data_IF_754590134614
#
_entry.id   IF_754590134614
#
_cell.length_a   1.000
_cell.length_b   1.000
_cell.length_c   1.000
_cell.angle_alpha   90.00
_cell.angle_beta   90.00
_cell.angle_gamma   90.00
#
_symmetry.space_group_name_H-M   'P 1'
#
loop_
_entity.id
_entity.type
_entity.pdbx_description
1 polymer ?
#
# COMPACT_ATOMS: atom_id res chain seq x y z
N UNK A 1 -12.44 -6.33 10.19
CA UNK A 1 -11.52 -6.82 10.32
C UNK A 1 -10.46 -6.65 10.65
N UNK A 2 -9.43 -7.56 11.30
CA UNK A 2 -8.29 -7.66 12.27
C UNK A 2 -7.20 -7.39 10.59
N UNK A 3 -6.22 -6.17 11.07
CA UNK A 3 -5.19 -5.71 10.37
C UNK A 3 -4.41 -5.27 10.92
N UNK A 4 -3.07 -5.85 10.48
CA UNK A 4 -1.67 -5.28 11.07
C UNK A 4 -1.27 -4.33 9.81
N UNK A 5 -0.95 -3.42 10.36
CA UNK A 5 0.12 -2.18 9.60
C UNK A 5 1.38 -1.73 9.94
N UNK A 6 2.39 -2.26 9.07
CA UNK A 6 3.96 -2.00 9.29
C UNK A 6 4.30 -0.63 8.72
N UNK A 7 4.64 0.48 9.68
CA UNK A 7 5.35 1.07 9.79
C UNK A 7 4.21 2.63 10.54
N UNK A 8 4.75 3.11 11.45
CA UNK A 8 4.11 4.10 11.37
C UNK A 8 4.16 5.95 10.87
N UNK A 9 4.66 5.56 10.47
CA UNK A 9 4.97 6.90 9.03
C UNK A 9 3.74 7.65 8.14
N UNK A 10 4.07 8.39 7.51
CA UNK A 10 2.93 9.15 7.04
C UNK A 10 2.25 8.16 6.51
N UNK A 11 2.14 7.40 5.93
CA UNK A 11 1.53 6.16 4.82
C UNK A 11 0.61 5.79 5.63
N UNK A 12 1.25 4.82 6.71
CA UNK A 12 0.59 4.17 7.04
C UNK A 12 0.04 4.40 8.85
N UNK A 13 0.25 5.36 9.48
CA UNK A 13 -0.56 6.25 9.83
C UNK A 13 -2.01 6.83 9.38
N UNK A 14 -1.52 7.93 8.29
CA UNK A 14 -3.28 8.19 7.61
C UNK A 14 -4.30 6.66 7.40
N UNK A 15 -3.16 5.60 7.11
CA UNK A 15 -4.01 4.00 6.96
C UNK A 15 -5.07 4.07 7.92
N UNK A 16 -4.16 3.76 9.28
CA UNK A 16 -4.46 3.58 10.35
C UNK A 16 -5.57 4.62 10.64
N UNK A 17 -5.77 5.57 10.58
CA UNK A 17 -6.53 7.13 10.86
C UNK A 17 -7.74 6.74 10.43
N UNK A 18 -7.35 5.89 8.87
CA UNK A 18 -9.20 6.17 7.53
C UNK A 18 -9.61 4.91 8.06
N UNK A 19 -8.96 3.98 8.35
CA UNK A 19 -9.60 2.54 9.17
C UNK A 19 -9.92 2.00 10.01
N UNK A 20 -9.45 2.77 11.12
CA UNK A 20 -10.06 3.11 12.66
C UNK A 20 -11.81 2.96 12.34
N UNK A 21 -12.19 4.24 11.19
CA UNK A 21 -13.61 4.76 11.22
C UNK A 21 -14.58 3.46 10.67
N UNK A 22 -13.94 2.33 10.14
CA UNK A 22 -14.94 1.41 9.80
C UNK A 22 -15.17 0.57 10.58
N UNK A 23 -14.99 0.02 11.45
CA UNK A 23 -15.19 -0.75 12.55
C UNK A 23 -13.94 -2.07 12.45
N UNK A 24 -12.61 -1.54 12.00
CA UNK A 24 -12.02 -2.42 11.96
C UNK A 24 -10.72 -2.47 13.11
N UNK A 25 -10.17 -3.59 13.31
CA UNK A 25 -9.63 -3.91 14.58
C UNK A 25 -7.93 -3.57 14.27
N UNK A 26 -7.13 -2.55 14.40
CA UNK A 26 -6.07 -2.22 13.59
C UNK A 26 -4.63 -2.28 14.33
N UNK A 27 -4.08 -3.18 14.46
CA UNK A 27 -3.16 -3.11 15.27
C UNK A 27 -1.28 -2.71 14.05
N UNK A 28 -0.89 -1.49 15.13
CA UNK A 28 0.13 -0.58 14.28
C UNK A 28 1.62 -1.14 14.91
N UNK A 29 2.74 -1.56 13.65
CA UNK A 29 3.91 -1.67 14.48
C UNK A 29 4.79 -0.75 13.78
N UNK A 30 5.95 0.17 14.37
CA UNK A 30 6.87 0.80 14.03
C UNK A 30 8.26 0.54 15.12
N UNK A 31 9.28 0.67 14.64
CA UNK A 31 10.59 1.05 15.59
C UNK A 31 10.38 2.24 16.38
N UNK A 32 9.55 3.24 16.12
CA UNK A 32 9.51 4.16 16.72
C UNK A 32 8.20 4.37 17.68
N UNK A 33 8.74 4.56 19.03
CA UNK A 33 7.61 4.20 19.92
C UNK A 33 7.13 5.86 20.26
N UNK A 34 7.58 6.64 19.87
CA UNK A 34 7.13 8.20 19.99
C UNK A 34 5.85 8.22 18.90
N UNK A 35 6.09 8.04 17.66
CA UNK A 35 5.44 8.13 16.86
C UNK A 35 4.16 6.96 16.71
N UNK A 36 4.10 6.11 17.25
CA UNK A 36 3.17 4.83 17.88
C UNK A 36 2.51 5.31 18.96
N UNK A 37 2.99 5.66 20.13
CA UNK A 37 2.30 6.88 20.92
C UNK A 37 1.44 7.72 20.44
N UNK A 38 1.76 8.80 19.88
CA UNK A 38 1.16 9.79 19.10
C UNK A 38 -0.24 9.67 18.28
N UNK A 39 0.07 8.32 17.75
CA UNK A 39 -1.49 7.29 17.27
C UNK A 39 -2.08 7.18 18.13
N UNK A 40 -1.27 6.20 18.78
CA UNK A 40 -2.67 5.54 19.81
C UNK A 40 -3.60 6.36 21.19
N UNK A 41 -2.88 8.07 20.90
CA UNK A 41 -3.60 8.93 22.05
C UNK A 41 -4.69 9.55 21.17
N UNK A 42 -4.41 9.28 19.65
CA UNK A 42 -5.94 9.91 18.76
C UNK A 42 -6.61 8.79 18.62
N UNK A 43 -6.27 7.77 18.43
CA UNK A 43 -6.93 6.94 17.82
C UNK A 43 -7.06 5.36 18.09
N UNK A 44 -8.33 4.59 18.01
CA UNK A 44 -8.40 3.67 19.21
C UNK A 44 -7.77 2.39 18.42
N UNK A 45 -6.19 2.04 18.74
CA UNK A 45 -6.06 1.36 17.90
C UNK A 45 -4.63 0.92 18.97
N UNK A 46 -4.46 -0.56 18.75
CA UNK A 46 -3.22 -1.03 19.00
C UNK A 46 -2.17 -1.12 18.69
N UNK A 47 -0.82 -0.98 19.04
CA UNK A 47 0.59 -0.81 18.99
C UNK A 47 1.72 -1.97 19.58
N UNK A 48 2.69 -1.99 18.37
CA UNK A 48 3.29 -2.85 19.19
C UNK A 48 4.70 -2.48 18.45
N UNK A 49 5.55 -1.75 19.33
CA UNK A 49 7.09 -1.50 18.80
C UNK A 49 8.04 -2.56 19.02
N UNK A 50 8.59 -2.31 17.29
CA UNK A 50 9.73 -3.92 17.06
C UNK A 50 9.71 -3.22 15.77
N UNK A 51 10.67 -4.55 15.21
CA UNK A 51 11.22 -4.55 13.42
C UNK A 51 9.99 -5.06 12.89
N UNK A 52 9.40 -4.84 12.00
CA UNK A 52 8.01 -5.45 11.44
C UNK A 52 8.42 -7.20 10.89
N UNK A 53 9.61 -7.10 10.27
CA UNK A 53 9.71 -8.12 9.98
C UNK A 53 10.28 -9.48 10.70
N UNK A 54 10.13 -9.54 11.85
CA UNK A 54 10.95 -10.10 13.10
C UNK A 54 9.36 -11.01 13.43
N UNK A 55 9.33 -12.40 13.26
CA UNK A 55 8.37 -13.28 14.14
C UNK A 55 7.89 -13.24 15.01
N UNK A 56 8.50 -13.15 16.45
CA UNK A 56 8.23 -12.24 17.22
C UNK A 56 7.32 -11.13 17.59
N UNK A 57 7.31 -10.15 17.07
CA UNK A 57 6.49 -8.73 16.34
C UNK A 57 5.32 -9.17 15.92
N UNK A 58 5.53 -9.73 15.19
CA UNK A 58 4.18 -10.17 14.06
C UNK A 58 3.55 -10.80 14.95
N UNK A 59 3.73 -11.82 16.08
CA UNK A 59 3.01 -12.43 16.33
C UNK A 59 2.91 -12.05 17.67
N UNK A 60 3.30 -10.64 18.21
CA UNK A 60 2.93 -9.92 19.44
C UNK A 60 1.71 -8.86 18.77
N UNK A 61 1.75 -8.41 17.35
CA UNK A 61 0.41 -7.72 16.53
C UNK A 61 -0.44 -8.63 16.26
N UNK A 62 -0.71 -10.13 16.58
CA UNK A 62 -1.60 -10.83 16.72
C UNK A 62 -1.55 -11.37 15.05
N UNK A 63 -0.91 -11.81 14.37
CA UNK A 63 -0.60 -12.23 13.26
C UNK A 63 -0.85 -13.65 13.40
N UNK A 64 -1.69 -14.26 14.36
CA UNK A 64 -2.34 -15.47 14.02
C UNK A 64 -3.54 -15.39 13.69
N UNK A 65 -3.98 -14.24 13.77
CA UNK A 65 -5.11 -14.26 13.18
C UNK A 65 -5.46 -13.01 12.49
N UNK A 66 -4.54 -12.18 12.45
CA UNK A 66 -4.94 -11.28 11.39
C UNK A 66 -5.38 -11.83 9.75
N UNK A 67 -6.82 -10.82 9.67
CA UNK A 67 -6.97 -10.94 7.97
C UNK A 67 -5.98 -10.45 7.13
N UNK A 68 -5.00 -9.29 7.24
CA UNK A 68 -4.15 -8.78 6.30
C UNK A 68 -3.40 -8.40 7.02
N UNK A 69 -2.14 -8.13 6.68
CA UNK A 69 -1.03 -7.23 6.93
C UNK A 69 -0.86 -6.03 5.59
N UNK A 70 -0.43 -5.26 6.23
CA UNK A 70 0.38 -3.78 5.43
C UNK A 70 1.38 -3.23 5.61
N UNK A 71 2.53 -3.96 4.86
CA UNK A 71 3.75 -3.60 4.62
C UNK A 71 4.14 -2.41 4.43
N UNK A 72 3.95 -1.12 4.86
CA UNK A 72 4.23 -0.03 4.11
C UNK A 72 5.33 0.89 4.90
N UNK A 73 6.15 0.24 5.45
CA UNK A 73 7.73 0.48 6.31
C UNK A 73 8.62 1.98 5.61
N UNK A 74 9.24 1.84 5.62
CA UNK A 74 10.49 2.63 4.17
C UNK A 74 11.48 1.54 3.57
N UNK A 75 11.59 0.51 4.43
CA UNK A 75 12.62 -0.64 3.62
C UNK A 75 11.47 -1.55 2.69
N UNK A 76 12.17 -1.68 1.31
CA UNK A 76 11.54 -2.49 0.78
C UNK A 76 11.49 -4.21 0.85
N UNK A 77 12.56 -4.12 1.49
CA UNK A 77 13.19 -5.15 2.03
C UNK A 77 12.21 -6.24 3.36
N UNK A 78 12.26 -5.05 3.97
CA UNK A 78 11.23 -5.55 5.34
C UNK A 78 9.72 -5.71 4.74
N UNK A 79 9.38 -4.99 4.08
CA UNK A 79 8.09 -4.84 3.48
C UNK A 79 7.75 -6.58 2.78
N UNK A 80 8.78 -6.99 1.99
CA UNK A 80 8.71 -8.17 1.60
C UNK A 80 9.05 -9.24 2.68
N UNK A 81 9.91 -9.29 3.56
CA UNK A 81 9.94 -10.30 4.25
C UNK A 81 9.38 -10.07 5.57
N UNK A 82 8.43 -9.46 5.56
CA UNK A 82 7.63 -9.47 6.40
C UNK A 82 5.99 -10.10 5.83
N UNK A 83 5.82 -9.88 4.90
CA UNK A 83 4.78 -10.56 4.02
C UNK A 83 5.19 -12.22 3.34
N UNK A 84 6.47 -12.39 3.40
CA UNK A 84 6.66 -13.87 3.67
C UNK A 84 6.68 -14.58 4.86
N UNK A 85 7.12 -14.10 6.14
CA UNK A 85 6.65 -14.14 7.28
C UNK A 85 5.21 -14.53 7.94
N UNK A 86 4.65 -13.20 7.16
CA UNK A 86 2.93 -13.40 7.89
C UNK A 86 2.28 -14.69 6.51
N UNK A 87 3.04 -14.98 5.85
CA UNK A 87 2.56 -16.24 5.02
C UNK A 87 3.07 -17.40 5.36
N UNK A 88 4.17 -17.64 5.72
CA UNK A 88 5.30 -18.88 6.06
C UNK A 88 4.65 -19.07 7.26
N UNK A 89 4.43 -18.66 8.38
CA UNK A 89 4.32 -18.48 9.88
C UNK A 89 2.70 -18.75 10.42
N UNK A 90 2.42 -17.61 9.43
CA UNK A 90 0.59 -17.02 10.25
C UNK A 90 -0.34 -17.86 8.91
N UNK A 91 0.05 -17.88 7.84
CA UNK A 91 -0.37 -18.01 6.86
C UNK A 91 -2.12 -16.88 6.39
N UNK A 92 -1.60 -15.71 6.96
CA UNK A 92 -2.20 -14.64 6.57
C UNK A 92 -2.85 -14.45 4.98
N UNK A 93 -3.94 -13.98 5.43
CA UNK A 93 -4.67 -14.46 3.75
C UNK A 93 -4.31 -13.41 3.05
N UNK A 94 -4.53 -12.17 3.50
CA UNK A 94 -4.04 -10.88 2.50
C UNK A 94 -2.71 -10.31 3.17
N UNK A 95 -1.70 -10.22 1.89
CA UNK A 95 -0.57 -8.67 2.03
C UNK A 95 -0.45 -8.58 1.33
N UNK A 96 -0.34 -6.89 1.68
CA UNK A 96 -0.17 -5.69 0.56
C UNK A 96 1.40 -4.85 1.28
N UNK A 97 2.02 -4.95 -0.08
CA UNK A 97 3.65 -4.75 0.34
C UNK A 97 3.70 -3.38 -0.62
N UNK A 98 4.57 -2.18 -0.07
CA UNK A 98 4.75 -0.97 -0.87
C UNK A 98 6.61 -1.54 -1.25
N UNK A 99 6.29 -1.24 -2.37
CA UNK A 99 7.64 -1.40 -2.94
C UNK A 99 7.64 -0.30 -3.90
N UNK A 100 8.61 0.22 -3.51
CA UNK A 100 9.87 1.30 -4.36
C UNK A 100 10.85 1.40 -5.22
N UNK A 101 11.48 0.51 -5.46
CA UNK A 101 13.00 0.21 -6.15
C UNK A 101 12.16 0.00 -7.59
N UNK A 102 12.40 0.44 -8.44
CA UNK A 102 12.45 0.39 -9.69
C UNK A 102 12.15 -0.92 -10.19
N UNK A 103 13.54 -1.85 -10.03
CA UNK A 103 13.97 -2.79 -10.44
C UNK A 103 13.34 -3.99 -9.57
N UNK A 104 12.62 -3.83 -8.25
CA UNK A 104 11.46 -5.16 -7.96
C UNK A 104 10.09 -4.83 -8.67
N UNK A 105 9.75 -3.62 -8.95
CA UNK A 105 8.59 -3.18 -9.64
C UNK A 105 8.51 -4.04 -11.22
N UNK A 106 9.59 -3.61 -12.20
CA UNK A 106 9.80 -4.29 -13.34
C UNK A 106 9.67 -5.43 -13.29
N UNK A 107 10.26 -6.39 -12.73
CA UNK A 107 9.92 -7.73 -12.25
C UNK A 107 9.29 -8.33 -11.22
N UNK A 108 7.92 -7.94 -10.95
CA UNK A 108 7.11 -8.20 -10.54
C UNK A 108 6.32 -9.55 -10.21
N UNK A 109 6.09 -9.58 -11.52
CA UNK A 109 5.11 -10.64 -12.19
C UNK A 109 6.32 -12.16 -11.59
N UNK A 110 7.76 -11.78 -11.75
CA UNK A 110 8.44 -12.94 -11.29
C UNK A 110 8.86 -13.01 -10.09
N UNK A 111 8.58 -12.00 -8.92
CA UNK A 111 9.12 -11.78 -7.54
C UNK A 111 7.97 -12.17 -6.76
N UNK A 112 7.02 -11.56 -7.19
CA UNK A 112 6.06 -11.36 -6.29
C UNK A 112 4.53 -12.28 -6.47
N UNK A 113 4.96 -13.60 -5.89
CA UNK A 113 3.62 -14.42 -6.03
C UNK A 113 4.19 -15.85 -5.03
N UNK A 114 3.45 -16.51 -4.65
CA UNK A 114 2.46 -17.94 -4.16
C UNK A 114 4.52 -18.58 -3.53
N UNK A 115 4.89 -19.02 -5.26
CA UNK A 115 6.04 -19.70 -5.01
C UNK A 115 7.36 -18.70 -4.55
N UNK A 116 7.25 -17.61 -4.52
CA UNK A 116 8.85 -16.65 -4.29
C UNK A 116 8.52 -15.71 -2.80
N UNK A 117 8.38 -14.33 -3.63
CA UNK A 117 7.33 -13.64 -2.54
C UNK A 117 5.84 -13.66 -2.39
N UNK A 118 5.16 -13.51 -1.49
CA UNK A 118 4.21 -13.91 -1.14
C UNK A 118 3.39 -12.64 -0.84
N UNK A 119 3.06 -11.89 -2.13
CA UNK A 119 2.61 -10.10 -2.04
C UNK A 119 1.64 -10.06 -3.23
N UNK A 120 0.34 -10.30 -2.33
CA UNK A 120 -0.84 -10.60 -3.16
C UNK A 120 -1.28 -9.21 -4.29
N UNK A 121 -0.66 -8.05 -3.33
CA UNK A 121 -0.74 -6.11 -4.19
C UNK A 121 0.07 -5.53 -3.87
N UNK A 122 0.18 -5.45 -4.77
CA UNK A 122 1.98 -4.23 -4.72
C UNK A 122 1.21 -2.68 -4.91
N UNK A 123 1.80 -2.16 -4.07
CA UNK A 123 1.75 -0.49 -3.88
C UNK A 123 3.08 -0.28 -4.74
N UNK A 124 2.91 1.02 -5.73
CA UNK A 124 4.33 0.90 -6.32
C UNK A 124 4.05 2.89 -6.72
N UNK A 125 3.92 3.76 -5.73
CA UNK A 125 3.41 5.06 -5.74
C UNK A 125 4.59 5.43 -6.68
N UNK A 126 6.00 5.54 -6.96
CA UNK A 126 6.10 6.44 -8.26
C UNK A 126 5.76 5.74 -9.00
N UNK A 127 5.84 4.66 -9.62
CA UNK A 127 5.40 4.28 -10.68
C UNK A 127 4.32 5.24 -11.02
N UNK A 128 3.03 5.00 -10.41
CA UNK A 128 1.90 5.34 -10.08
C UNK A 128 2.17 7.21 -10.63
N UNK A 129 2.76 7.94 -10.21
CA UNK A 129 3.00 9.22 -10.49
C UNK A 129 4.01 9.22 -12.12
N UNK A 130 4.51 8.44 -12.15
CA UNK A 130 5.09 8.50 -13.32
C UNK A 130 4.21 7.71 -14.67
N UNK A 131 3.46 6.72 -14.19
CA UNK A 131 2.45 6.31 -15.53
C UNK A 131 1.14 7.62 -15.78
N UNK A 132 0.85 8.32 -14.38
CA UNK A 132 0.08 9.32 -14.38
C UNK A 132 0.37 10.35 -15.73
N UNK A 133 2.08 10.72 -15.12
CA UNK A 133 2.36 12.17 -16.03
C UNK A 133 3.02 11.54 -17.40
N UNK A 134 2.89 10.27 -17.79
CA UNK A 134 3.40 10.30 -19.14
C UNK A 134 1.82 10.24 -19.87
N UNK A 135 0.72 9.48 -19.76
CA UNK A 135 -0.39 9.70 -19.32
C UNK A 135 -1.04 11.35 -19.58
N UNK A 136 -0.10 12.12 -19.38
CA UNK A 136 -0.74 13.24 -19.55
C UNK A 136 -0.13 14.03 -20.42
N UNK A 137 1.42 13.77 -20.99
CA UNK A 137 2.19 14.12 -22.22
C UNK A 137 1.78 13.38 -23.13
N UNK A 138 1.05 12.07 -23.07
CA UNK A 138 0.59 11.37 -24.73
C UNK A 138 -0.87 12.21 -24.81
N UNK A 139 -1.47 12.98 -23.83
CA UNK A 139 -3.01 13.65 -24.36
C UNK A 139 -2.87 14.63 -23.93
N UNK A 140 -2.14 15.64 -24.33
CA UNK A 140 -1.58 16.92 -24.27
C UNK A 140 -3.15 18.00 -24.35
N UNK A 141 -3.81 18.64 -23.18
CA UNK A 141 -4.98 19.13 -23.47
C UNK A 141 -5.78 18.49 -22.29
N UNK A 142 -5.41 17.20 -21.70
CA UNK A 142 -6.59 16.32 -21.12
C UNK A 142 -6.44 16.32 -19.52
N UNK A 143 -7.44 16.79 -18.73
CA UNK A 143 -7.73 16.99 -17.43
C UNK A 143 -7.30 15.92 -16.73
N UNK A 144 -7.70 14.82 -17.09
CA UNK A 144 -7.44 13.59 -16.78
C UNK A 144 -7.52 12.33 -17.54
N UNK A 145 -6.60 11.43 -17.70
CA UNK A 145 -6.89 10.09 -18.25
C UNK A 145 -6.94 8.84 -17.68
N UNK A 146 -8.29 8.20 -17.96
CA UNK A 146 -8.29 7.04 -17.38
C UNK A 146 -8.13 5.88 -18.28
N UNK A 147 -7.79 4.75 -18.28
CA UNK A 147 -7.65 3.65 -19.16
C UNK A 147 -8.41 2.23 -18.12
N UNK A 148 -9.24 1.72 -19.52
CA UNK A 148 -9.82 0.69 -18.95
C UNK A 148 -9.46 -0.87 -19.74
N UNK A 149 -9.68 -2.01 -19.57
CA UNK A 149 -9.72 -3.10 -19.99
C UNK A 149 -7.95 -3.35 -20.63
N UNK A 150 -7.20 -3.37 -19.98
CA UNK A 150 -5.63 -3.37 -20.26
C UNK A 150 -5.18 -2.18 -20.87
N UNK A 151 -5.83 -1.13 -21.08
CA UNK A 151 -5.64 -0.02 -21.86
C UNK A 151 -6.11 -0.04 -23.11
N UNK A 152 -7.17 -0.85 -23.57
CA UNK A 152 -7.54 -0.93 -25.03
C UNK A 152 -9.03 0.15 -25.24
N UNK A 153 -9.28 1.05 -24.11
CA UNK A 153 -9.98 1.63 -23.94
C UNK A 153 -9.47 3.14 -23.02
N UNK A 154 -9.48 3.99 -23.41
CA UNK A 154 -9.27 5.18 -22.38
C UNK A 154 -10.32 6.40 -22.51
N UNK A 155 -10.76 6.97 -21.59
CA UNK A 155 -11.47 8.36 -21.26
C UNK A 155 -10.98 9.21 -20.95
N UNK A 156 -10.61 10.19 -21.48
CA UNK A 156 -10.22 11.52 -22.02
C UNK A 156 -10.85 12.44 -21.15
N UNK A 157 -10.70 12.93 -20.32
CA UNK A 157 -11.27 14.59 -19.82
C UNK A 157 -10.49 15.34 -20.31
N UNK A 158 -11.54 16.46 -20.70
CA UNK A 158 -10.72 17.94 -21.61
C UNK A 158 -11.48 18.50 -21.44
N UNK A 159 -11.30 20.28 -21.21
CA UNK A 159 -11.91 21.42 -20.87
C UNK A 159 -12.26 22.20 -22.58
N UNK A 160 -13.73 21.96 -22.13
CA UNK A 160 -14.33 22.84 -23.43
C UNK A 160 -14.48 24.31 -23.37
N UNK A 161 -14.14 24.90 -24.14
CA UNK A 161 -14.46 26.15 -23.86
C UNK A 161 -15.10 26.53 -25.54
N UNK A 162 -15.88 27.48 -24.64
CA UNK A 162 -17.11 28.59 -25.97
C UNK A 162 -16.52 28.98 -27.14
N UNK A 163 -17.22 28.52 -28.59
CA UNK A 163 -16.09 28.47 -29.90
C UNK A 163 -14.81 27.60 -29.72
N UNK A 164 -14.93 26.75 -29.23
CA UNK A 164 -13.71 25.61 -29.42
C UNK A 164 -14.15 24.31 -30.63
N UNK A 165 -13.29 23.83 -30.85
CA UNK A 165 -13.96 22.93 -32.36
C UNK A 165 -15.08 21.87 -31.35
N UNK A 166 -15.03 21.64 -29.94
CA UNK A 166 -15.89 20.87 -29.12
C UNK A 166 -17.30 21.31 -28.64
N UNK A 167 -17.28 22.28 -28.80
CA UNK A 167 -18.46 23.24 -28.21
C UNK A 167 -19.03 23.88 -29.84
N UNK A 168 -19.94 23.23 -30.44
CA UNK A 168 -20.60 24.31 -31.86
C UNK A 168 -21.42 25.41 -31.27
#
# INVERSE_FOLDING_TARGET
>A
MKIIILGAGQVGGTLAENLVGENNDITLVDTNGDRLRSLQDKFDLRVVQGHGSHPRVLREAGADDADMLVAVTSSDETNMVACQVAYSLFNTPNRIARIRAPDYVRDAEKLFNSEAVPIDHLIAPEQLVIDNIHRLIEYPGALQVVNFAEGKVSLAVVKAYYGGPLVG
#
